data_IF_644675491567
#
_entry.id   IF_644675491567
#
_cell.length_a   1.000
_cell.length_b   1.000
_cell.length_c   1.000
_cell.angle_alpha   90.00
_cell.angle_beta   90.00
_cell.angle_gamma   90.00
#
_symmetry.space_group_name_H-M   'P 1'
#
loop_
_entity.id
_entity.type
_entity.pdbx_description
1 polymer ?
#
# COMPACT_ATOMS: atom_id res chain seq x y z
N UNK A 1 -12.61 -20.34 -19.21
CA UNK A 1 -12.49 -19.13 -18.16
C UNK A 1 -11.81 -17.89 -19.02
N UNK A 2 -11.04 -17.71 -20.09
CA UNK A 2 -10.89 -16.87 -20.99
C UNK A 2 -12.21 -16.70 -22.10
N UNK A 3 -13.39 -17.44 -21.90
CA UNK A 3 -14.36 -16.85 -22.49
C UNK A 3 -15.26 -16.54 -22.08
N UNK A 4 -15.12 -15.69 -20.46
CA UNK A 4 -15.77 -15.35 -20.03
C UNK A 4 -14.90 -13.87 -19.80
N UNK A 5 -14.07 -13.39 -19.42
CA UNK A 5 -13.43 -12.00 -19.70
C UNK A 5 -13.63 -11.71 -21.53
N UNK A 6 -13.67 -12.65 -22.66
CA UNK A 6 -13.81 -11.98 -24.20
C UNK A 6 -15.61 -11.86 -24.45
N UNK A 7 -16.07 -12.64 -23.15
CA UNK A 7 -18.00 -12.24 -23.42
C UNK A 7 -17.63 -10.90 -22.81
N UNK A 8 -17.26 -10.92 -21.74
CA UNK A 8 -17.18 -9.19 -21.03
C UNK A 8 -16.51 -7.85 -21.50
N UNK A 9 -15.71 -8.62 -22.50
CA UNK A 9 -15.03 -7.22 -23.58
C UNK A 9 -15.61 -7.01 -24.39
N UNK A 10 -15.98 -8.16 -25.21
CA UNK A 10 -16.92 -8.24 -26.37
C UNK A 10 -18.36 -7.18 -26.33
N UNK A 11 -19.20 -7.38 -25.31
CA UNK A 11 -20.53 -6.78 -25.08
C UNK A 11 -20.45 -4.98 -24.58
N UNK A 12 -19.03 -4.92 -24.44
CA UNK A 12 -18.90 -3.87 -23.98
C UNK A 12 -17.82 -3.02 -25.49
N UNK A 13 -17.36 -3.79 -26.39
CA UNK A 13 -16.34 -3.24 -28.01
C UNK A 13 -17.36 -2.28 -28.57
N UNK A 14 -19.11 -1.75 -28.76
CA UNK A 14 -19.79 -1.79 -29.85
C UNK A 14 -20.02 -0.42 -29.28
N UNK A 15 -18.80 0.10 -28.44
CA UNK A 15 -19.41 1.99 -28.09
C UNK A 15 -17.88 2.21 -27.75
N UNK A 16 -16.56 2.06 -28.95
CA UNK A 16 -15.58 3.03 -28.31
C UNK A 16 -15.16 4.27 -28.38
N UNK A 17 -15.66 4.68 -29.19
CA UNK A 17 -16.21 6.63 -29.37
C UNK A 17 -16.45 7.26 -28.12
N UNK A 18 -17.35 6.63 -27.29
CA UNK A 18 -18.13 7.24 -26.26
C UNK A 18 -17.51 6.48 -24.98
N UNK A 19 -16.64 5.97 -24.83
CA UNK A 19 -16.34 5.24 -23.70
C UNK A 19 -16.10 6.82 -22.40
N UNK A 20 -16.74 6.85 -21.06
CA UNK A 20 -16.44 7.62 -20.40
C UNK A 20 -15.29 8.09 -19.44
N UNK A 21 -14.60 6.64 -19.04
CA UNK A 21 -13.30 6.06 -18.18
C UNK A 21 -12.29 6.76 -19.04
N UNK A 22 -12.19 6.15 -20.65
CA UNK A 22 -11.22 6.45 -21.75
C UNK A 22 -11.31 8.18 -22.04
N UNK A 23 -12.09 8.73 -22.19
CA UNK A 23 -12.49 10.12 -22.04
C UNK A 23 -11.92 10.81 -20.26
N UNK A 24 -11.81 10.26 -19.42
CA UNK A 24 -11.90 10.68 -18.30
C UNK A 24 -9.73 10.22 -17.98
N UNK A 25 -9.43 8.86 -18.43
CA UNK A 25 -8.38 8.71 -18.59
C UNK A 25 -7.31 9.60 -19.22
N UNK A 26 -7.78 9.92 -20.44
CA UNK A 26 -7.40 11.24 -21.91
C UNK A 26 -7.13 12.41 -20.95
N UNK A 27 -8.48 12.90 -20.42
CA UNK A 27 -7.95 14.41 -19.54
C UNK A 27 -7.38 14.51 -18.91
N UNK A 28 -6.96 13.08 -17.84
CA UNK A 28 -5.79 13.28 -17.06
C UNK A 28 -4.28 12.60 -17.72
N UNK A 29 -4.35 12.65 -18.94
CA UNK A 29 -3.07 12.27 -19.34
C UNK A 29 -2.74 10.85 -18.77
N UNK A 30 -3.46 10.20 -18.47
CA UNK A 30 -2.53 8.90 -17.90
C UNK A 30 -2.45 7.65 -18.99
N UNK A 31 -2.70 7.77 -20.05
CA UNK A 31 -2.22 6.97 -21.63
C UNK A 31 -1.50 7.65 -22.21
N UNK A 32 -1.05 8.96 -22.11
CA UNK A 32 0.76 9.42 -22.85
C UNK A 32 1.68 8.73 -22.65
N UNK A 33 2.04 8.29 -23.09
CA UNK A 33 3.69 7.69 -23.12
C UNK A 33 4.58 8.72 -22.48
N UNK A 34 4.71 9.79 -21.55
CA UNK A 34 5.42 10.33 -20.50
C UNK A 34 5.99 10.14 -19.34
N UNK A 35 6.62 11.06 -19.08
CA UNK A 35 6.72 11.01 -17.73
C UNK A 35 5.81 12.09 -16.59
N UNK A 36 5.19 12.56 -17.36
CA UNK A 36 4.05 13.51 -16.48
C UNK A 36 2.79 12.58 -15.74
N UNK A 37 2.85 12.93 -14.28
CA UNK A 37 1.71 12.13 -13.29
C UNK A 37 1.12 13.34 -13.09
N UNK A 38 -0.65 13.26 -13.53
CA UNK A 38 -1.48 14.13 -12.89
C UNK A 38 -1.44 14.18 -11.29
N UNK A 39 -1.73 14.79 -10.44
CA UNK A 39 -2.01 14.50 -9.22
C UNK A 39 -3.11 14.50 -8.52
N UNK A 40 -3.45 13.29 -7.35
CA UNK A 40 -3.80 12.41 -6.93
C UNK A 40 -5.46 13.54 -6.58
N UNK A 41 -5.14 14.66 -6.21
CA UNK A 41 -6.53 15.98 -6.03
C UNK A 41 -7.24 15.90 -7.24
N UNK A 42 -6.52 16.26 -8.62
CA UNK A 42 -7.36 16.62 -9.50
C UNK A 42 -7.67 14.92 -9.89
N UNK A 43 -7.07 13.89 -9.84
CA UNK A 43 -7.48 12.29 -10.58
C UNK A 43 -9.12 12.54 -9.62
N UNK A 44 -8.99 12.48 -8.41
CA UNK A 44 -9.84 12.89 -7.14
C UNK A 44 -11.38 13.69 -7.66
N UNK A 45 -10.86 14.59 -8.03
CA UNK A 45 -11.66 15.41 -9.12
C UNK A 45 -12.82 15.12 -9.78
N UNK A 46 -11.34 14.61 -11.15
CA UNK A 46 -11.86 13.71 -12.25
C UNK A 46 -13.28 12.68 -12.40
N UNK A 47 -12.40 11.91 -11.47
CA UNK A 47 -13.36 10.41 -11.13
C UNK A 47 -14.43 10.62 -10.00
N UNK A 48 -14.92 11.77 -9.11
CA UNK A 48 -15.78 11.81 -8.08
C UNK A 48 -17.26 11.29 -9.22
N UNK A 49 -18.22 12.13 -10.02
CA UNK A 49 -18.77 11.31 -10.80
C UNK A 49 -19.13 10.18 -10.46
N UNK A 50 -17.95 9.06 -10.83
CA UNK A 50 -18.13 7.68 -10.93
C UNK A 50 -18.55 6.98 -9.89
N UNK A 51 -18.38 7.73 -8.66
CA UNK A 51 -18.48 7.38 -7.62
C UNK A 51 -20.34 7.75 -6.71
N UNK A 52 -20.94 8.42 -7.37
CA UNK A 52 -22.39 8.90 -6.93
C UNK A 52 -23.12 7.88 -6.20
N UNK A 53 -23.06 6.99 -6.75
CA UNK A 53 -23.71 5.88 -6.38
C UNK A 53 -23.02 4.44 -6.34
N UNK A 54 -23.67 3.25 -5.41
CA UNK A 54 -23.29 2.15 -5.82
C UNK A 54 -23.08 1.38 -6.82
N UNK A 55 -24.16 1.72 -8.08
CA UNK A 55 -24.15 1.05 -9.16
C UNK A 55 -23.40 1.80 -10.10
N UNK A 56 -23.19 3.05 -10.32
CA UNK A 56 -22.37 3.59 -10.52
C UNK A 56 -20.72 3.18 -10.41
N UNK A 57 -20.31 3.42 -9.43
CA UNK A 57 -18.78 2.58 -8.76
C UNK A 57 -18.65 1.35 -9.46
N UNK A 58 -19.66 0.40 -9.36
CA UNK A 58 -19.15 -1.06 -9.52
C UNK A 58 -19.38 -1.19 -10.87
N UNK A 59 -20.11 -0.21 -11.89
CA UNK A 59 -19.74 -0.09 -13.23
C UNK A 59 -18.42 0.22 -13.56
N UNK A 60 -18.04 1.45 -12.92
CA UNK A 60 -16.91 2.10 -13.05
C UNK A 60 -15.75 1.19 -13.20
N UNK A 61 -15.39 0.38 -11.66
CA UNK A 61 -14.55 0.10 -11.59
C UNK A 61 -14.33 -1.41 -11.88
N UNK A 62 -15.43 -1.53 -12.80
CA UNK A 62 -15.36 -2.84 -14.01
C UNK A 62 -15.04 -2.47 -14.99
N UNK A 63 -15.79 -2.06 -15.57
CA UNK A 63 -14.84 -1.61 -16.81
C UNK A 63 -13.24 -0.64 -17.17
N UNK A 64 -12.84 -0.45 -15.85
CA UNK A 64 -11.32 0.62 -15.20
C UNK A 64 -10.81 -0.57 -15.63
N UNK A 65 -10.93 -1.70 -14.79
CA UNK A 65 -10.56 -2.71 -14.59
C UNK A 65 -9.97 -3.95 -15.98
N UNK A 66 -10.86 -3.66 -16.92
CA UNK A 66 -10.90 -3.93 -18.74
C UNK A 66 -9.93 -2.72 -19.10
N UNK A 67 -9.78 -1.75 -18.86
CA UNK A 67 -8.69 -1.05 -19.76
C UNK A 67 -7.55 -0.74 -19.14
N UNK A 68 -7.36 -1.22 -17.81
CA UNK A 68 -5.53 -1.33 -17.43
C UNK A 68 -5.42 -2.50 -17.54
N UNK A 69 -6.05 -3.71 -18.09
CA UNK A 69 -5.77 -4.91 -18.18
C UNK A 69 -5.17 -4.76 -19.91
N UNK A 70 -6.27 -3.95 -20.41
CA UNK A 70 -5.84 -3.54 -21.89
C UNK A 70 -4.32 -2.99 -22.26
N UNK A 71 -3.89 -1.86 -21.36
CA UNK A 71 -3.04 -0.94 -21.29
C UNK A 71 -1.49 -2.08 -21.00
N UNK A 72 -2.25 -2.83 -19.86
CA UNK A 72 -0.77 -4.09 -19.45
C UNK A 72 -0.39 -5.23 -20.51
N UNK A 73 -1.70 -5.40 -21.34
CA UNK A 73 -0.84 -6.07 -22.27
C UNK A 73 -0.02 -5.70 -23.62
N UNK A 74 -0.30 -4.21 -24.14
CA UNK A 74 0.10 -3.16 -24.89
C UNK A 74 2.01 -3.48 -24.71
N UNK A 75 2.60 -3.72 -26.14
CA UNK A 75 4.10 -4.32 -26.30
C UNK A 75 4.37 -2.74 -25.80
N UNK A 76 5.77 -2.63 -25.28
CA UNK A 76 6.08 -1.60 -24.71
C UNK A 76 4.79 -0.36 -23.96
N UNK A 77 5.72 0.59 -24.04
CA UNK A 77 4.95 1.67 -23.23
C UNK A 77 4.85 1.43 -21.62
N UNK A 78 6.09 1.10 -21.33
CA UNK A 78 5.95 0.94 -19.78
C UNK A 78 5.55 2.48 -18.77
N UNK A 79 5.83 3.63 -19.55
CA UNK A 79 5.06 4.76 -18.54
C UNK A 79 3.44 4.62 -18.21
N UNK A 80 2.97 4.41 -19.76
CA UNK A 80 1.21 3.97 -19.57
C UNK A 80 1.01 2.87 -18.23
N UNK A 81 1.87 1.62 -18.55
CA UNK A 81 1.79 0.77 -17.50
C UNK A 81 2.02 1.16 -16.21
N UNK A 82 2.91 2.01 -15.89
CA UNK A 82 3.43 2.49 -14.73
C UNK A 82 1.92 3.29 -14.04
N UNK A 83 1.69 4.32 -15.19
CA UNK A 83 0.65 4.83 -14.91
C UNK A 83 -1.03 5.04 -14.39
N UNK A 84 -1.32 3.77 -15.05
CA UNK A 84 -2.33 3.03 -15.14
C UNK A 84 -2.01 1.97 -13.88
N UNK A 85 -0.71 1.40 -13.05
CA UNK A 85 -0.69 0.60 -12.08
C UNK A 85 -0.85 1.67 -10.96
N UNK A 86 -0.37 3.01 -10.80
CA UNK A 86 -0.36 3.93 -9.81
C UNK A 86 -1.96 4.07 -9.49
N UNK A 87 -2.64 4.68 -10.85
CA UNK A 87 -3.92 4.71 -10.63
C UNK A 87 -5.18 3.66 -9.68
N UNK A 88 -4.65 2.47 -10.28
CA UNK A 88 -5.15 1.16 -9.46
C UNK A 88 -4.76 1.53 -8.00
N UNK A 89 -3.48 1.74 -7.72
CA UNK A 89 -2.98 2.21 -6.06
C UNK A 89 -3.77 3.37 -5.87
N UNK A 90 -3.76 4.27 -6.17
CA UNK A 90 -4.64 5.23 -5.59
C UNK A 90 -6.29 4.90 -5.41
N UNK A 91 -7.12 4.05 -6.24
CA UNK A 91 -7.82 3.39 -5.95
C UNK A 91 -7.91 2.64 -4.55
N UNK A 92 -7.28 1.92 -4.67
CA UNK A 92 -7.46 0.84 -3.42
C UNK A 92 -6.72 1.47 -2.16
N UNK A 93 -6.41 2.60 -2.30
CA UNK A 93 -5.65 3.18 -1.70
C UNK A 93 -6.88 4.20 -0.83
N UNK A 94 -8.16 4.44 -1.54
CA UNK A 94 -9.17 5.24 -1.05
C UNK A 94 -10.01 4.28 0.11
N UNK A 95 -11.18 5.59 0.65
CA UNK A 95 -11.69 4.80 1.62
C UNK A 95 -13.01 4.60 0.90
N UNK A 96 -13.57 4.73 -0.18
CA UNK A 96 -14.79 4.74 -1.39
C UNK A 96 -14.88 3.11 -2.08
N UNK A 97 -13.61 2.83 -2.46
CA UNK A 97 -13.38 1.31 -3.49
C UNK A 97 -12.49 0.54 -2.86
N UNK A 98 -11.83 0.81 -1.54
CA UNK A 98 -10.70 -0.39 -1.31
C UNK A 98 -11.37 -1.55 -1.42
N UNK A 99 -12.17 -1.81 -0.45
CA UNK A 99 -12.74 -3.38 -0.19
C UNK A 99 -13.03 -4.09 -1.69
N UNK A 100 -14.04 -3.25 -2.53
CA UNK A 100 -14.66 -3.66 -3.36
C UNK A 100 -13.84 -3.99 -5.14
N UNK A 101 -13.00 -3.40 -5.07
CA UNK A 101 -11.83 -2.91 -5.86
C UNK A 101 -10.66 -3.86 -5.60
N UNK A 102 -9.89 -4.40 -4.38
CA UNK A 102 -9.27 -4.73 -3.96
C UNK A 102 -9.91 -6.63 -4.22
N UNK A 103 -11.28 -6.78 -3.97
CA UNK A 103 -12.13 -8.17 -4.44
C UNK A 103 -11.65 -8.90 -6.27
N UNK A 104 -11.84 -7.11 -6.80
CA UNK A 104 -12.17 -7.46 -8.60
C UNK A 104 -10.62 -7.92 -8.67
N UNK A 105 -9.70 -7.01 -8.14
CA UNK A 105 -8.48 -6.91 -8.84
C UNK A 105 -7.77 -8.69 -8.62
N UNK A 106 -7.84 -9.58 -7.12
CA UNK A 106 -7.85 -10.34 -7.11
C UNK A 106 -8.07 -11.81 -7.75
N UNK A 107 -9.72 -11.33 -8.04
CA UNK A 107 -10.64 -12.35 -8.95
C UNK A 107 -10.11 -11.95 -10.23
N UNK A 108 -9.80 -11.09 -10.99
CA UNK A 108 -9.15 -11.11 -12.47
C UNK A 108 -8.10 -11.32 -12.72
N UNK A 109 -7.16 -11.45 -12.05
CA UNK A 109 -5.78 -11.81 -11.82
C UNK A 109 -5.03 -11.54 -13.31
N UNK A 110 -4.85 -9.95 -13.33
CA UNK A 110 -4.57 -9.34 -14.47
C UNK A 110 -2.56 -9.70 -15.19
N UNK A 111 -2.80 -9.78 -16.23
CA UNK A 111 -1.06 -10.44 -16.80
C UNK A 111 -0.96 -8.89 -17.21
N UNK A 112 0.36 -8.94 -16.87
CA UNK A 112 1.23 -8.18 -17.71
C UNK A 112 2.49 -8.38 -18.88
N UNK A 113 2.19 -8.00 -19.58
CA UNK A 113 3.45 -7.90 -21.02
C UNK A 113 4.37 -6.84 -20.87
N UNK A 114 5.48 -7.90 -20.46
CA UNK A 114 6.90 -7.11 -20.35
C UNK A 114 8.30 -7.44 -21.25
N UNK A 115 7.65 -8.22 -22.94
CA UNK A 115 8.65 -7.79 -23.61
C UNK A 115 8.95 -7.00 -24.17
N UNK A 116 10.03 -6.81 -24.20
CA UNK A 116 11.24 -6.22 -25.03
C UNK A 116 11.87 -6.39 -26.06
N UNK A 117 11.57 -5.86 -27.40
CA UNK A 117 12.43 -5.84 -28.72
C UNK A 117 13.47 -5.69 -28.93
N UNK A 118 14.23 -4.83 -27.71
CA UNK A 118 15.83 -4.84 -27.22
C UNK A 118 15.78 -6.09 -26.23
N UNK A 119 16.97 -6.99 -26.53
CA UNK A 119 17.34 -7.61 -25.43
C UNK A 119 18.14 -7.24 -24.53
N UNK A 120 18.08 -5.93 -23.88
CA UNK A 120 18.99 -5.25 -23.13
C UNK A 120 17.64 -5.34 -22.04
N UNK A 121 18.44 -4.87 -20.30
CA UNK A 121 18.14 -5.53 -19.29
C UNK A 121 16.87 -4.77 -19.13
N UNK A 122 15.37 -5.11 -19.28
CA UNK A 122 14.12 -4.19 -19.31
C UNK A 122 13.93 -3.64 -17.86
N UNK A 123 14.81 -3.23 -17.14
CA UNK A 123 14.76 -2.32 -15.49
C UNK A 123 13.18 -1.65 -15.66
N UNK A 124 12.56 -1.46 -16.80
CA UNK A 124 11.14 -0.77 -16.73
C UNK A 124 10.61 -1.71 -16.47
N UNK A 125 10.44 -2.95 -17.51
CA UNK A 125 9.36 -4.06 -17.46
C UNK A 125 9.52 -4.57 -16.33
N UNK A 126 10.72 -4.93 -15.87
CA UNK A 126 10.91 -5.27 -14.02
C UNK A 126 10.39 -4.67 -13.39
N UNK A 127 10.24 -3.40 -12.99
CA UNK A 127 9.75 -2.52 -12.46
C UNK A 127 8.08 -2.27 -12.40
N UNK A 128 7.52 -2.67 -13.48
CA UNK A 128 6.30 -2.29 -13.85
C UNK A 128 6.10 -3.96 -13.44
N UNK A 129 6.26 -4.86 -13.78
CA UNK A 129 5.87 -6.24 -12.96
C UNK A 129 5.65 -6.42 -11.48
N UNK A 130 7.14 -6.12 -10.88
CA UNK A 130 7.00 -5.87 -9.15
C UNK A 130 6.13 -4.71 -8.45
N UNK A 131 5.55 -4.50 -9.40
CA UNK A 131 4.49 -3.23 -9.09
C UNK A 131 3.60 -3.36 -9.41
N UNK A 132 2.94 -4.03 -10.18
CA UNK A 132 1.81 -5.36 -10.52
C UNK A 132 1.57 -6.10 -9.49
N UNK A 133 2.80 -6.89 -8.68
CA UNK A 133 2.93 -8.19 -7.99
C UNK A 133 2.56 -7.26 -6.20
N UNK A 134 3.06 -6.08 -6.11
CA UNK A 134 2.99 -5.49 -4.78
C UNK A 134 1.26 -4.73 -4.65
N UNK A 135 0.71 -4.25 -6.15
CA UNK A 135 -0.49 -3.88 -5.56
C UNK A 135 -1.14 -5.06 -5.37
N UNK A 136 -1.53 -6.21 -6.28
CA UNK A 136 -1.82 -7.30 -6.25
C UNK A 136 -1.73 -7.97 -4.66
N UNK A 137 -0.59 -8.18 -3.83
CA UNK A 137 -0.47 -8.75 -2.37
C UNK A 137 -1.23 -7.59 -1.51
N UNK A 138 -1.10 -6.50 -1.67
CA UNK A 138 -2.63 -5.22 -1.29
C UNK A 138 -3.43 -5.61 -1.09
N UNK A 139 -3.85 -5.58 -2.31
CA UNK A 139 -5.18 -5.99 -2.39
C UNK A 139 -5.66 -7.25 -1.50
N UNK A 140 -5.09 -8.85 -1.91
CA UNK A 140 -4.94 -9.79 -1.09
C UNK A 140 -5.05 -9.29 0.73
N UNK A 141 -4.12 -8.81 1.08
CA UNK A 141 -4.40 -8.40 2.26
C UNK A 141 -6.01 -7.35 2.95
N UNK A 142 -5.89 -6.71 2.06
CA UNK A 142 -7.65 -5.58 2.38
C UNK A 142 -7.93 -6.85 2.36
N UNK A 143 -8.37 -7.46 1.91
CA UNK A 143 -9.45 -8.52 1.79
C UNK A 143 -9.16 -9.78 2.65
N UNK A 144 -7.98 -10.22 3.53
CA UNK A 144 -8.34 -11.14 4.57
C UNK A 144 -8.21 -10.58 6.02
N UNK A 145 -7.68 -9.63 5.85
CA UNK A 145 -7.70 -8.50 6.64
C UNK A 145 -9.62 -8.02 7.42
N UNK A 146 -10.47 -8.36 6.24
CA UNK A 146 -12.01 -7.41 6.07
C UNK A 146 -12.37 -9.02 6.24
N UNK A 147 -12.31 -10.07 6.35
CA UNK A 147 -12.84 -11.28 6.32
C UNK A 147 -12.67 -12.33 7.13
N UNK A 148 -11.71 -12.42 8.12
CA UNK A 148 -11.54 -13.14 8.80
C UNK A 148 -10.80 -13.06 10.17
N UNK A 149 -10.11 -11.41 10.24
CA UNK A 149 -9.56 -10.90 11.38
C UNK A 149 -10.29 -11.12 12.84
N UNK A 150 -10.68 -12.20 13.35
CA UNK A 150 -11.28 -11.82 14.69
C UNK A 150 -10.52 -12.15 15.67
N UNK A 151 -9.19 -12.93 15.31
CA UNK A 151 -7.93 -12.64 16.66
C UNK A 151 -6.97 -12.70 16.40
N UNK A 152 -5.96 -11.34 16.34
CA UNK A 152 -4.52 -11.34 16.22
C UNK A 152 -3.72 -12.15 17.15
N UNK A 153 -4.24 -12.52 18.40
CA UNK A 153 -3.53 -12.93 19.21
C UNK A 153 -3.07 -15.08 18.98
N UNK A 154 -3.78 -15.11 17.84
CA UNK A 154 -4.30 -16.75 17.49
C UNK A 154 -3.31 -17.10 16.02
N UNK A 155 -3.20 -16.04 15.24
CA UNK A 155 -2.68 -16.31 14.28
C UNK A 155 -1.26 -14.72 13.97
N UNK A 156 -0.16 -15.21 14.62
CA UNK A 156 0.93 -14.43 14.32
C UNK A 156 1.66 -14.03 12.62
N UNK A 157 0.77 -14.87 11.53
CA UNK A 157 1.33 -14.70 10.48
C UNK A 157 0.82 -13.58 9.66
N UNK A 158 0.11 -13.01 9.86
CA UNK A 158 -0.18 -11.72 9.21
C UNK A 158 1.06 -10.67 9.62
N UNK A 159 1.56 -10.49 10.51
CA UNK A 159 2.87 -9.60 10.77
C UNK A 159 3.95 -9.99 9.57
N UNK A 160 4.09 -11.54 9.42
CA UNK A 160 5.30 -11.94 8.75
C UNK A 160 4.53 -11.65 7.26
N UNK A 161 3.50 -11.87 6.71
CA UNK A 161 2.93 -11.19 5.77
C UNK A 161 2.84 -9.60 5.24
N UNK A 162 3.00 -8.93 6.35
CA UNK A 162 2.71 -7.35 6.29
C UNK A 162 4.13 -7.45 6.07
N UNK A 163 5.39 -7.85 6.51
CA UNK A 163 7.00 -7.39 6.71
C UNK A 163 7.35 -8.09 5.23
N UNK A 164 6.62 -9.12 4.37
CA UNK A 164 6.63 -9.35 3.28
C UNK A 164 6.70 -8.35 2.40
N UNK A 165 5.46 -7.74 2.43
CA UNK A 165 4.74 -5.97 1.79
C UNK A 165 5.93 -5.49 1.92
N UNK A 166 6.57 -5.15 2.78
CA UNK A 166 7.59 -4.31 3.05
C UNK A 166 8.52 -4.46 2.42
N UNK A 167 8.96 -5.73 2.35
CA UNK A 167 10.09 -6.06 1.21
C UNK A 167 10.31 -6.13 -0.18
N UNK A 168 9.00 -6.37 -0.38
CA UNK A 168 8.58 -6.18 -2.04
C UNK A 168 8.87 -4.22 -2.28
N UNK A 169 7.99 -3.78 -1.41
CA UNK A 169 8.43 -2.36 -1.80
C UNK A 169 9.22 -1.60 -1.59
N UNK A 170 10.58 -1.96 -0.83
CA UNK A 170 12.07 -1.71 -0.52
C UNK A 170 12.53 -2.58 -1.49
N UNK A 171 12.20 -3.66 -2.65
CA UNK A 171 13.10 -4.01 -3.59
C UNK A 171 12.67 -3.10 -4.88
N UNK A 172 11.59 -3.18 -4.82
CA UNK A 172 10.93 -1.92 -6.00
C UNK A 172 11.81 -0.55 -5.65
N UNK A 173 11.60 -0.12 -4.71
CA UNK A 173 12.77 1.07 -4.42
C UNK A 173 13.82 0.79 -5.14
N UNK A 174 14.89 0.02 -4.86
CA UNK A 174 16.10 -0.11 -5.30
C UNK A 174 15.75 -0.54 -6.86
N UNK A 175 15.14 -1.02 -7.48
CA UNK A 175 14.77 -0.73 -9.03
C UNK A 175 14.49 0.59 -9.62
N UNK A 176 13.95 1.63 -8.76
CA UNK A 176 13.73 2.89 -9.10
C UNK A 176 14.78 3.41 -9.09
N UNK A 177 15.87 3.27 -7.86
CA UNK A 177 16.80 3.99 -7.68
C UNK A 177 18.14 4.02 -8.99
N UNK A 178 18.19 2.46 -9.40
CA UNK A 178 18.91 2.01 -9.98
C UNK A 178 18.67 2.95 -11.74
N UNK A 179 17.22 2.97 -12.01
CA UNK A 179 16.72 4.06 -13.25
C UNK A 179 16.87 5.54 -12.84
N UNK A 180 17.02 5.81 -11.66
CA UNK A 180 16.94 7.40 -11.04
C UNK A 180 18.32 7.47 -10.96
N UNK A 181 19.80 6.85 -11.52
CA UNK A 181 21.27 7.17 -11.06
C UNK A 181 21.13 8.18 -11.96
N UNK A 182 20.84 8.85 -13.26
CA UNK A 182 20.94 10.24 -13.99
C UNK A 182 20.24 11.53 -13.45
N UNK A 183 19.51 11.43 -11.90
CA UNK A 183 18.66 12.58 -11.61
C UNK A 183 17.71 13.43 -12.66
N UNK A 184 17.45 12.95 -13.85
CA UNK A 184 16.57 13.40 -13.93
C UNK A 184 15.23 13.63 -13.57
N UNK A 185 14.48 14.44 -13.30
CA UNK A 185 13.14 14.36 -12.48
C UNK A 185 11.88 13.80 -13.63
N UNK A 186 11.74 12.55 -12.85
CA UNK A 186 10.60 11.74 -13.67
C UNK A 186 9.65 11.62 -12.49
N UNK A 187 8.30 12.84 -12.70
CA UNK A 187 7.37 12.58 -11.79
C UNK A 187 6.21 11.18 -11.77
N UNK A 188 6.54 10.20 -12.47
CA UNK A 188 6.35 8.85 -12.39
C UNK A 188 6.78 8.12 -11.29
N UNK A 189 8.15 8.40 -11.44
CA UNK A 189 8.95 7.73 -10.36
C UNK A 189 8.54 8.38 -8.75
N UNK A 190 8.52 9.82 -8.85
CA UNK A 190 8.30 10.38 -7.77
C UNK A 190 7.20 10.13 -6.84
N UNK A 191 5.88 9.86 -8.09
CA UNK A 191 4.53 9.18 -7.51
C UNK A 191 4.85 7.96 -6.59
N UNK A 192 5.31 7.27 -7.19
CA UNK A 192 5.68 5.81 -7.16
C UNK A 192 6.45 5.68 -5.41
N UNK A 193 7.69 5.78 -5.81
CA UNK A 193 8.27 6.24 -4.40
C UNK A 193 7.23 7.15 -3.02
N UNK A 194 6.61 7.97 -3.73
CA UNK A 194 5.57 8.18 -2.81
C UNK A 194 4.64 7.72 -2.25
N UNK A 195 3.90 6.34 -2.92
CA UNK A 195 2.73 6.18 -2.39
C UNK A 195 3.48 4.54 -1.93
N UNK A 196 4.59 4.38 -2.39
CA UNK A 196 5.21 2.73 -1.44
C UNK A 196 5.69 3.45 0.04
N UNK A 197 6.16 4.93 0.05
CA UNK A 197 6.93 5.05 1.56
C UNK A 197 5.21 5.11 2.26
N UNK A 198 4.79 5.85 1.95
CA UNK A 198 3.46 5.86 3.36
C UNK A 198 2.77 4.69 3.17
N UNK A 199 2.65 3.45 2.44
CA UNK A 199 2.68 2.51 2.53
C UNK A 199 3.43 1.44 3.71
N UNK A 200 4.69 1.71 2.95
CA UNK A 200 5.60 0.98 4.21
C UNK A 200 5.62 1.34 5.40
N UNK A 201 5.90 2.41 5.68
CA UNK A 201 5.63 3.39 6.62
C UNK A 201 4.33 2.84 7.55
N UNK A 202 3.02 3.07 7.34
CA UNK A 202 2.08 2.53 8.18
C UNK A 202 1.75 1.28 8.43
N UNK A 203 2.32 0.16 7.19
CA UNK A 203 2.55 -1.04 7.93
C UNK A 203 3.86 -1.35 9.09
N UNK A 204 4.97 -0.54 9.03
CA UNK A 204 5.89 -0.87 9.77
C UNK A 204 5.53 -0.78 11.04
N UNK A 205 4.56 0.93 11.06
CA UNK A 205 4.50 1.75 12.63
C UNK A 205 3.32 0.49 13.35
N UNK A 206 2.23 -0.31 12.23
CA UNK A 206 1.42 -1.15 12.63
C UNK A 206 2.30 -2.67 13.38
N UNK A 207 3.11 -2.96 12.76
CA UNK A 207 3.84 -4.21 13.40
C UNK A 207 4.40 -3.81 14.66
N UNK A 208 5.29 -2.78 14.70
CA UNK A 208 5.88 -2.42 15.56
C UNK A 208 5.14 -2.43 16.95
N UNK A 209 4.05 -1.73 16.36
CA UNK A 209 3.41 -1.43 17.93
C UNK A 209 2.53 -2.32 18.49
N UNK A 210 2.25 -3.23 17.32
CA UNK A 210 1.34 -4.36 17.93
C UNK A 210 1.95 -5.52 18.43
N UNK A 211 3.10 -5.72 17.65
CA UNK A 211 4.29 -7.02 18.00
C UNK A 211 4.40 -6.24 19.76
N UNK A 212 4.86 -4.97 19.95
CA UNK A 212 5.70 -4.47 21.35
C UNK A 212 4.52 -4.93 22.51
N UNK A 213 3.20 -4.54 22.01
CA UNK A 213 2.17 -4.71 22.94
C UNK A 213 1.89 -6.12 22.78
N UNK A 214 2.16 -6.97 22.28
CA UNK A 214 2.09 -8.86 22.49
C UNK A 214 3.07 -9.01 23.53
N UNK A 215 4.64 -8.39 23.53
CA UNK A 215 5.56 -8.89 24.14
C UNK A 215 5.47 -8.15 25.22
N UNK A 216 5.14 -7.04 25.59
CA UNK A 216 5.68 -6.12 26.65
C UNK A 216 4.30 -6.55 27.60
N UNK A 217 2.99 -6.67 27.10
CA UNK A 217 1.39 -6.36 27.89
C UNK A 217 0.82 -7.85 27.89
N UNK A 218 0.70 -8.81 26.73
CA UNK A 218 0.18 -9.73 27.21
C UNK A 218 0.89 -10.92 26.26
N UNK A 219 2.29 -10.95 27.33
CA UNK A 219 2.89 -12.31 26.58
C UNK A 219 2.15 -13.52 27.28
N UNK A 220 1.27 -14.02 28.05
CA UNK A 220 0.49 -14.70 28.15
C UNK A 220 -0.59 -15.69 27.25
N UNK A 221 -0.76 -14.45 25.83
CA UNK A 221 -1.50 -14.57 25.08
C UNK A 221 -1.02 -15.42 23.64
N UNK A 222 0.08 -15.78 24.18
CA UNK A 222 1.73 -15.88 23.37
C UNK A 222 1.36 -17.93 23.34
N UNK A 223 0.71 -18.67 22.88
CA UNK A 223 0.67 -20.04 23.03
C UNK A 223 2.27 -20.68 22.44
N UNK A 224 2.59 -20.18 21.10
CA UNK A 224 4.03 -20.48 20.60
C UNK A 224 5.11 -19.67 20.89
N UNK A 225 5.73 -19.69 21.55
CA UNK A 225 7.00 -18.47 22.10
C UNK A 225 8.06 -18.76 20.97
N UNK A 226 7.98 -19.64 20.02
CA UNK A 226 8.84 -20.22 18.67
C UNK A 226 8.70 -19.00 17.90
N UNK A 227 7.34 -19.04 17.67
CA UNK A 227 7.03 -17.86 16.07
C UNK A 227 7.31 -16.45 17.06
N UNK A 228 7.08 -16.22 18.58
CA UNK A 228 7.55 -14.94 19.42
C UNK A 228 8.78 -14.58 18.99
N UNK A 229 9.41 -15.68 19.21
CA UNK A 229 10.95 -15.32 18.90
C UNK A 229 11.65 -14.55 17.33
N UNK A 230 11.12 -15.64 16.74
CA UNK A 230 11.03 -15.60 15.02
C UNK A 230 10.15 -14.09 14.48
N UNK A 231 9.07 -13.73 14.82
CA UNK A 231 8.70 -12.47 14.73
C UNK A 231 9.87 -11.10 15.49
N UNK A 232 10.11 -11.18 16.58
CA UNK A 232 10.87 -10.30 17.15
C UNK A 232 12.28 -10.43 16.29
N UNK A 233 12.89 -11.17 16.10
CA UNK A 233 13.99 -11.36 15.20
C UNK A 233 13.54 -10.72 13.66
N UNK A 234 12.37 -10.70 13.22
CA UNK A 234 11.43 -10.14 11.86
C UNK A 234 11.38 -8.52 12.17
N UNK A 235 11.08 -8.30 13.44
CA UNK A 235 10.65 -6.87 13.76
C UNK A 235 12.81 -5.88 13.57
N UNK A 236 13.34 -6.87 14.24
CA UNK A 236 14.92 -6.28 13.75
C UNK A 236 15.77 -6.39 12.43
N UNK A 237 14.73 -7.52 12.17
CA UNK A 237 15.54 -6.99 10.14
C UNK A 237 14.71 -6.17 9.70
N UNK A 238 13.38 -5.60 10.12
CA UNK A 238 12.29 -4.84 9.12
C UNK A 238 13.19 -3.45 9.62
N UNK A 239 13.11 -3.56 10.82
CA UNK A 239 13.61 -2.21 11.52
C UNK A 239 15.55 -1.66 10.64
N UNK A 240 16.03 -2.81 10.50
CA UNK A 240 17.12 -2.59 9.41
C UNK A 240 16.96 -1.93 8.70
N UNK A 241 15.98 -2.74 7.72
CA UNK A 241 15.94 -2.62 6.48
C UNK A 241 15.03 -1.18 6.00
N UNK A 242 14.29 -0.65 6.81
CA UNK A 242 13.51 0.81 6.75
C UNK A 242 14.56 1.85 6.80
N UNK A 243 15.51 1.51 7.70
CA UNK A 243 16.40 2.78 7.64
C UNK A 243 17.15 3.13 6.61
N UNK A 244 18.04 1.88 5.70
CA UNK A 244 17.97 2.12 4.28
C UNK A 244 17.04 2.15 3.25
N UNK A 245 15.76 1.80 3.70
CA UNK A 245 14.59 2.98 3.10
C UNK A 245 14.55 4.45 2.89
N UNK A 246 14.40 4.58 4.69
CA UNK A 246 14.34 6.04 4.64
C UNK A 246 15.59 7.18 4.00
N UNK A 247 16.83 6.40 4.30
CA UNK A 247 18.07 7.05 3.35
C UNK A 247 17.89 7.93 2.13
N UNK A 248 17.25 6.78 1.33
CA UNK A 248 17.11 7.08 -0.04
C UNK A 248 15.57 7.96 -0.43
N UNK A 249 14.62 8.01 0.65
CA UNK A 249 13.49 8.97 0.42
C UNK A 249 13.85 10.13 0.24
N UNK A 250 14.71 10.25 1.14
CA UNK A 250 15.51 11.69 1.87
C UNK A 250 15.89 12.61 0.32
N UNK A 251 15.86 11.55 -0.88
CA UNK A 251 16.50 12.15 -2.36
C UNK A 251 15.40 13.19 -2.90
N UNK A 252 14.00 12.79 -2.57
CA UNK A 252 12.74 13.99 -3.06
C UNK A 252 12.42 14.80 -2.03
N UNK A 253 12.09 15.72 -2.29
CA UNK A 253 11.98 16.93 -2.05
C UNK A 253 11.06 16.78 -0.99
N UNK A 254 9.89 16.04 -1.09
CA UNK A 254 8.58 15.65 0.27
C UNK A 254 9.09 14.97 1.19
N UNK A 255 9.80 14.20 1.36
CA UNK A 255 10.36 13.81 2.09
C UNK A 255 11.48 14.41 3.18
N UNK A 256 12.17 15.33 2.74
CA UNK A 256 13.55 15.89 3.11
C UNK A 256 13.05 16.13 4.77
N UNK A 257 11.93 16.40 5.11
CA UNK A 257 11.31 16.59 6.72
C UNK A 257 11.09 15.51 7.45
N UNK A 258 10.39 14.21 6.57
CA UNK A 258 9.93 13.39 7.42
C UNK A 258 10.85 11.98 8.07
N UNK A 259 11.33 12.16 9.31
CA UNK A 259 11.54 12.04 10.17
C UNK A 259 11.26 10.59 10.28
N UNK A 260 12.45 9.30 10.05
CA UNK A 260 12.07 8.09 10.64
C UNK A 260 11.53 7.73 11.85
N UNK A 261 10.10 7.15 12.11
CA UNK A 261 10.29 7.22 13.58
C UNK A 261 11.24 6.21 14.36
N UNK A 262 12.18 6.94 14.82
CA UNK A 262 12.92 6.39 15.88
C UNK A 262 12.85 6.56 16.66
N UNK A 263 12.52 5.04 17.60
CA UNK A 263 12.26 4.91 19.01
C UNK A 263 11.21 3.44 19.32
N UNK A 264 10.60 3.40 18.60
CA UNK A 264 9.76 1.68 19.11
C UNK A 264 10.89 0.78 19.07
N UNK A 265 11.46 0.64 19.94
CA UNK A 265 12.07 -0.39 20.29
C UNK A 265 11.44 -1.43 21.54
N UNK A 266 11.12 -2.71 21.13
CA UNK A 266 11.22 -3.86 22.11
C UNK A 266 12.10 -4.35 22.78
N UNK A 267 11.51 -4.35 24.49
CA UNK A 267 12.02 -4.62 25.02
C UNK A 267 12.71 -6.41 25.52
N UNK A 268 14.19 -6.59 24.95
CA UNK A 268 14.73 -7.85 25.13
C UNK A 268 14.28 -8.80 25.95
N UNK A 269 14.79 -7.78 27.17
CA UNK A 269 14.34 -8.63 28.21
C UNK A 269 13.35 -9.25 28.68
N UNK A 270 11.77 -8.35 28.28
CA UNK A 270 10.76 -8.90 28.36
C UNK A 270 11.20 -10.42 27.32
N UNK A 271 11.14 -10.25 26.57
CA UNK A 271 10.87 -11.65 25.68
C UNK A 271 12.47 -12.54 26.35
N UNK A 272 13.11 -12.27 26.98
CA UNK A 272 14.03 -13.30 27.70
C UNK A 272 13.06 -14.38 28.39
N UNK A 273 12.39 -13.49 29.64
CA UNK A 273 11.95 -13.77 30.62
C UNK A 273 10.60 -14.54 30.10
N UNK A 274 10.34 -14.54 29.05
CA UNK A 274 8.98 -15.34 28.43
C UNK A 274 9.27 -16.46 28.26
N UNK A 275 10.44 -16.78 27.17
CA UNK A 275 11.07 -17.62 26.88
C UNK A 275 12.14 -18.58 28.02
N UNK A 276 12.34 -17.98 28.69
CA UNK A 276 12.88 -19.16 30.32
C UNK A 276 12.17 -19.12 31.03
N UNK A 277 10.32 -19.02 30.93
CA UNK A 277 9.55 -19.26 32.28
C UNK A 277 10.06 -18.57 33.37
N UNK A 278 10.82 -17.90 33.37
CA UNK A 278 11.07 -16.73 34.42
C UNK A 278 10.11 -15.81 35.15
N UNK A 279 9.39 -15.76 35.80
CA UNK A 279 8.11 -14.93 36.77
C UNK A 279 8.86 -13.38 36.00
N UNK A 280 8.34 -12.63 35.49
CA UNK A 280 8.16 -11.27 34.85
C UNK A 280 7.92 -10.62 36.21
N UNK A 281 9.25 -10.34 37.00
CA UNK A 281 9.24 -9.32 38.40
C UNK A 281 7.99 -8.43 38.00
N UNK A 282 6.81 -8.35 38.41
CA UNK A 282 6.21 -7.24 38.45
C UNK A 282 6.39 -5.73 38.99
N UNK A 283 6.11 -5.28 37.43
CA UNK A 283 6.55 -3.68 37.21
C UNK A 283 5.92 -3.27 38.59
N UNK A 284 6.19 -2.22 39.62
CA UNK A 284 5.33 -1.65 40.52
C UNK A 284 3.85 -1.72 39.47
N UNK A 285 2.96 -1.62 40.16
CA UNK A 285 2.04 -1.34 39.79
C UNK A 285 1.20 0.00 40.10
N UNK A 286 1.26 0.75 39.28
CA UNK A 286 0.93 2.41 38.76
C UNK A 286 -0.42 2.24 38.97
N UNK A 287 -1.06 3.09 40.42
CA UNK A 287 -2.23 3.02 40.44
C UNK A 287 -3.24 3.20 39.10
N UNK A 288 -3.77 1.54 39.02
CA UNK A 288 -5.15 1.90 37.74
C UNK A 288 -5.83 2.94 38.15
N UNK A 289 -6.54 4.07 37.87
CA UNK A 289 -7.76 4.63 37.52
C UNK A 289 -8.17 3.56 36.86
N UNK A 290 -9.81 4.33 37.06
CA UNK A 290 -10.37 3.23 35.53
C UNK A 290 -10.14 3.57 34.38
N UNK A 291 -9.21 2.29 33.89
CA UNK A 291 -9.15 2.47 32.29
C UNK A 291 -10.20 2.27 31.35
N UNK A 292 -10.53 3.21 31.10
CA UNK A 292 -11.41 2.66 29.80
C UNK A 292 -11.29 1.71 29.13
N UNK A 293 -11.42 0.78 28.38
CA UNK A 293 -11.04 -0.17 27.56
C UNK A 293 -11.26 0.49 26.22
N UNK A 294 -10.32 1.00 25.76
CA UNK A 294 -9.89 1.12 24.28
C UNK A 294 -10.22 -0.05 23.29
N UNK A 295 -11.65 -0.17 23.22
CA UNK A 295 -11.46 -1.20 22.09
C UNK A 295 -10.51 -1.46 20.64
N UNK A 296 -10.35 -1.92 20.11
CA UNK A 296 -9.29 -2.02 18.89
C UNK A 296 -10.58 -0.84 18.06
N UNK A 297 -9.37 -0.32 17.15
CA UNK A 297 -10.16 0.72 16.33
C UNK A 297 -10.48 -0.22 15.16
N UNK A 298 -11.41 -0.73 15.31
CA UNK A 298 -12.66 -1.37 14.69
C UNK A 298 -13.80 -0.35 14.28
N UNK A 299 -14.19 -0.23 12.79
CA UNK A 299 -15.11 0.62 12.48
C UNK A 299 -16.34 0.80 13.28
N UNK A 300 -16.40 1.80 13.87
CA UNK A 300 -17.57 2.85 14.49
C UNK A 300 -18.03 3.40 13.39
N UNK A 301 -18.63 2.72 12.27
CA UNK A 301 -19.54 3.69 11.50
C UNK A 301 -20.71 3.90 12.22
N UNK A 302 -20.13 5.52 12.92
CA UNK A 302 -21.92 6.47 13.12
C UNK A 302 -21.09 8.08 13.29
N UNK A 303 -22.04 8.81 12.57
CA UNK A 303 -21.61 10.17 12.81
C UNK A 303 -20.58 10.74 12.41
N UNK A 304 -20.69 11.34 11.06
CA UNK A 304 -20.37 12.46 10.08
C UNK A 304 -19.79 13.29 11.24
N UNK A 305 -18.39 13.91 10.39
CA UNK A 305 -18.25 15.24 10.36
C UNK A 305 -16.93 14.57 9.14
N UNK A 306 -17.50 15.84 7.95
CA UNK A 306 -16.48 15.53 6.80
C UNK A 306 -15.35 16.27 7.51
N UNK A 307 -14.30 15.19 7.60
CA UNK A 307 -12.82 16.08 7.31
C UNK A 307 -12.10 15.74 6.38
N UNK A 308 -12.30 16.90 5.42
CA UNK A 308 -11.58 16.99 4.23
C UNK A 308 -10.00 16.58 4.58
N UNK A 309 -9.22 15.44 4.24
CA UNK A 309 -7.86 15.83 4.12
C UNK A 309 -7.39 17.29 3.54
N UNK A 310 -7.65 18.21 3.72
CA UNK A 310 -6.64 19.25 3.39
C UNK A 310 -5.65 19.27 4.40
N UNK A 311 -4.59 18.91 4.43
CA UNK A 311 -3.41 18.99 5.43
C UNK A 311 -2.74 20.52 4.57
N UNK A 312 -2.65 21.11 5.68
CA UNK A 312 -1.86 22.54 5.00
C UNK A 312 -0.43 22.19 5.26
N UNK A 313 -0.04 22.67 4.39
CA UNK A 313 1.59 22.89 3.66
C UNK A 313 1.45 24.34 4.51
N UNK A 314 2.20 24.65 5.26
CA UNK A 314 3.15 26.05 5.35
C UNK A 314 3.97 26.64 6.68
N UNK A 315 5.32 26.12 6.26
CA UNK A 315 6.23 27.04 8.03
C UNK A 315 4.98 28.11 8.02
N UNK A 316 5.05 28.58 9.28
CA UNK A 316 4.95 29.72 9.71
C UNK A 316 6.16 30.12 9.83
N UNK A 317 6.36 31.50 8.84
CA UNK A 317 6.66 32.46 8.99
C UNK A 317 6.81 33.34 10.33
N UNK A 318 7.78 33.54 11.03
CA UNK A 318 8.44 34.10 12.47
C UNK A 318 8.60 35.59 11.70
N UNK A 319 7.64 36.88 11.79
CA UNK A 319 7.92 37.82 11.82
C UNK A 319 9.33 38.34 12.51
N UNK A 320 10.12 38.89 12.18
CA UNK A 320 11.06 40.03 12.84
C UNK A 320 11.56 41.36 12.34
#
# INVERSE_FOLDING_TARGET
MITKLKQLINDNSAGQANNPILAALKDLKLNSNDTQFTQQAEISKRLKHFFANDQSKSQFLKQLLVVVGEYLQQEKNFFIKLKMLLLVHIIISSQVARAEFSKMIINTRLIINIKSKDDTENVYGQLCQSYYCYIYKLAAQTTLINEEFNKPQEDLMIYFTLSNQCYIGMSMQHLIERISQDHENNPVMAHLVKFLYFDIQDIYIFILKDVKYLIEKNPSLIGNKQQLLELYKECQSLQTKMLSFYKFNRFFPHFNQIMPPHSIQIKASVLNAIIEEKPLMKQSSIKSGPHEIREPLSVKNSDRKLQEYNRPFSPKQKMH
#
